data_IF_763872707770
#
_entry.id   IF_763872707770
#
_cell.length_a   1.000
_cell.length_b   1.000
_cell.length_c   1.000
_cell.angle_alpha   90.00
_cell.angle_beta   90.00
_cell.angle_gamma   90.00
#
_symmetry.space_group_name_H-M   'P 1'
#
loop_
_entity.id
_entity.type
_entity.pdbx_description
1 polymer ?
#
# COMPACT_ATOMS: atom_id res chain seq x y z
N UNK A 1 -3.48 23.63 -15.30
CA UNK A 1 -1.98 23.02 -15.12
C UNK A 1 -2.59 22.25 -13.74
N UNK A 2 -2.59 21.16 -13.73
CA UNK A 2 -2.75 19.95 -13.13
C UNK A 2 -1.62 20.31 -11.42
N UNK A 3 -2.26 20.25 -10.50
CA UNK A 3 -2.25 20.80 -8.83
C UNK A 3 -2.51 19.41 -7.76
N UNK A 4 -1.59 18.70 -7.88
CA UNK A 4 -1.44 17.53 -7.00
C UNK A 4 -1.12 17.89 -5.64
N UNK A 5 -1.88 17.66 -4.40
CA UNK A 5 -1.64 18.09 -2.94
C UNK A 5 -1.47 16.36 -2.60
N UNK A 6 0.05 16.22 -1.76
CA UNK A 6 0.31 14.61 -1.29
C UNK A 6 -0.08 15.50 0.03
N UNK A 7 -0.82 14.63 1.36
CA UNK A 7 -1.03 15.26 2.56
C UNK A 7 -0.57 14.07 3.41
N UNK A 8 0.19 14.20 3.96
CA UNK A 8 0.68 13.81 5.61
C UNK A 8 0.24 14.77 6.81
N UNK A 9 0.12 13.37 8.01
CA UNK A 9 -0.38 13.91 9.45
C UNK A 9 1.14 14.22 9.89
N UNK A 10 1.02 15.27 10.55
CA UNK A 10 2.67 15.90 11.50
C UNK A 10 2.67 15.42 12.44
N UNK A 11 3.75 14.34 12.95
CA UNK A 11 4.11 13.21 13.81
C UNK A 11 4.23 14.71 15.51
N UNK A 12 4.10 15.68 14.94
CA UNK A 12 4.48 17.07 16.26
C UNK A 12 3.89 16.92 17.26
N UNK A 13 3.92 16.03 18.62
CA UNK A 13 3.14 16.43 19.79
C UNK A 13 3.35 17.63 20.60
N UNK A 14 2.90 18.47 20.01
CA UNK A 14 3.65 19.97 21.05
C UNK A 14 2.37 21.24 20.61
N UNK A 15 2.30 22.19 21.67
CA UNK A 15 1.31 22.83 21.89
C UNK A 15 1.49 23.79 20.42
N UNK A 16 1.77 23.72 19.67
CA UNK A 16 1.97 24.30 18.14
C UNK A 16 2.18 23.25 17.62
N UNK A 17 1.14 22.28 16.85
CA UNK A 17 1.04 21.34 16.36
C UNK A 17 0.83 21.85 14.83
N UNK A 18 1.43 22.30 14.05
CA UNK A 18 1.34 22.38 12.66
C UNK A 18 0.47 21.74 11.93
N UNK A 19 -0.61 21.73 11.44
CA UNK A 19 -1.67 21.41 10.28
C UNK A 19 -1.20 20.86 8.89
N UNK A 20 -0.56 19.24 8.37
CA UNK A 20 -0.15 18.81 7.63
C UNK A 20 0.72 18.98 7.31
N UNK A 21 1.62 17.85 6.73
CA UNK A 21 2.79 18.29 6.04
C UNK A 21 2.26 17.74 3.80
N UNK A 22 2.22 19.03 3.13
CA UNK A 22 1.82 18.78 1.88
C UNK A 22 3.19 19.08 0.82
N UNK A 23 2.76 17.80 0.38
CA UNK A 23 3.54 18.09 -0.75
C UNK A 23 3.03 18.64 -2.26
N UNK A 24 3.57 19.39 -2.94
CA UNK A 24 2.65 19.86 -4.07
C UNK A 24 3.47 19.35 -5.69
N UNK A 25 2.83 18.73 -6.28
CA UNK A 25 3.55 18.10 -7.75
C UNK A 25 2.46 18.55 -8.91
N UNK A 26 2.85 18.57 -10.01
CA UNK A 26 2.41 18.86 -11.29
C UNK A 26 1.51 18.29 -12.42
N UNK A 27 1.97 16.67 -11.90
CA UNK A 27 1.38 15.44 -12.57
C UNK A 27 1.09 14.50 -11.90
N UNK A 28 0.22 13.53 -12.74
CA UNK A 28 0.17 12.32 -11.80
C UNK A 28 1.12 11.29 -11.78
N UNK A 29 2.31 11.50 -12.99
CA UNK A 29 3.25 10.58 -13.07
C UNK A 29 4.15 10.89 -11.87
N UNK A 30 4.42 12.59 -11.49
CA UNK A 30 5.38 12.86 -10.57
C UNK A 30 4.74 12.62 -9.40
N UNK A 31 3.41 12.95 -8.89
CA UNK A 31 2.38 12.23 -7.47
C UNK A 31 2.88 10.98 -7.37
N UNK A 32 3.14 10.10 -8.33
CA UNK A 32 2.94 8.75 -7.91
C UNK A 32 4.30 8.11 -7.33
N UNK A 33 6.13 9.09 -7.46
CA UNK A 33 7.29 9.15 -6.83
C UNK A 33 6.68 9.06 -5.06
N UNK A 34 6.65 10.42 -4.86
CA UNK A 34 6.27 10.72 -3.02
C UNK A 34 5.74 9.38 -2.72
N UNK A 35 4.84 9.36 -3.26
CA UNK A 35 3.43 8.10 -2.66
C UNK A 35 4.05 6.69 -2.72
N UNK A 36 5.15 6.35 -3.89
CA UNK A 36 5.74 5.27 -3.25
C UNK A 36 6.89 5.30 -2.59
N UNK A 37 7.47 6.46 -2.29
CA UNK A 37 8.61 6.36 -1.31
C UNK A 37 8.31 6.74 0.03
N UNK A 38 6.73 6.93 0.11
CA UNK A 38 6.33 7.20 1.35
C UNK A 38 4.65 6.51 1.50
N UNK A 39 4.41 5.56 2.33
CA UNK A 39 3.33 4.98 2.15
C UNK A 39 2.60 5.49 3.54
N UNK A 40 2.78 6.38 4.11
CA UNK A 40 2.20 7.26 5.39
C UNK A 40 1.85 8.61 4.65
N UNK A 41 0.71 8.56 3.41
CA UNK A 41 0.13 9.84 3.28
C UNK A 41 -1.28 9.53 3.73
N UNK A 42 -1.92 10.39 4.13
CA UNK A 42 -3.25 10.47 4.93
C UNK A 42 -4.05 10.91 3.92
N UNK A 43 -4.00 11.59 2.94
CA UNK A 43 -4.66 11.94 1.83
C UNK A 43 -4.13 12.60 0.36
N UNK A 44 -4.69 13.04 -0.57
CA UNK A 44 -4.72 13.55 -1.84
C UNK A 44 -5.65 14.09 -1.79
N UNK A 45 -5.28 15.41 -2.61
CA UNK A 45 -6.32 16.41 -3.35
C UNK A 45 -5.71 16.45 -4.41
N UNK A 46 -6.43 16.24 -5.83
CA UNK A 46 -6.10 16.66 -6.79
C UNK A 46 -7.10 18.18 -7.67
N UNK A 47 -6.38 19.21 -7.94
CA UNK A 47 -7.60 19.91 -8.80
C UNK A 47 -7.02 19.96 -9.86
N UNK A 48 -8.26 19.28 -10.19
CA UNK A 48 -8.68 18.92 -11.83
C UNK A 48 -9.45 19.51 -12.86
N UNK A 49 -8.48 20.22 -13.78
CA UNK A 49 -9.32 21.57 -15.01
C UNK A 49 -9.46 20.40 -15.71
N UNK A 50 -9.02 18.81 -15.41
CA UNK A 50 -8.81 17.91 -16.53
C UNK A 50 -9.82 17.45 -17.58
N UNK A 51 -9.33 18.18 -19.19
CA UNK A 51 -10.05 17.68 -19.98
C UNK A 51 -10.63 16.04 -20.58
N UNK A 52 -8.96 15.52 -19.45
CA UNK A 52 -9.55 14.18 -20.09
C UNK A 52 -9.46 13.23 -18.93
N UNK A 53 -10.60 13.13 -18.33
CA UNK A 53 -11.36 11.56 -17.30
C UNK A 53 -10.77 10.66 -17.19
N UNK A 54 -10.42 9.90 -18.27
CA UNK A 54 -9.42 8.63 -18.48
C UNK A 54 -8.36 8.85 -17.53
N UNK A 55 -7.22 9.74 -17.91
CA UNK A 55 -6.01 10.00 -17.00
C UNK A 55 -6.08 9.91 -15.82
N UNK A 56 -7.56 10.75 -14.96
CA UNK A 56 -7.86 10.49 -13.82
C UNK A 56 -8.06 9.20 -12.81
N UNK A 57 -8.91 8.69 -13.95
CA UNK A 57 -9.24 6.97 -13.47
C UNK A 57 -8.04 6.11 -13.55
N UNK A 58 -7.32 6.26 -14.12
CA UNK A 58 -5.73 5.54 -14.56
C UNK A 58 -4.78 5.96 -13.13
N UNK A 59 -4.43 7.21 -12.77
CA UNK A 59 -3.94 7.82 -11.37
C UNK A 59 -5.06 7.18 -10.42
N UNK A 60 -5.60 7.44 -9.91
CA UNK A 60 -6.96 6.41 -9.41
C UNK A 60 -6.28 4.80 -8.68
N UNK A 61 -6.75 4.50 -10.40
CA UNK A 61 -6.51 2.96 -10.53
C UNK A 61 -4.79 2.63 -9.90
N UNK A 62 -3.60 3.91 -9.71
CA UNK A 62 -2.48 3.48 -9.92
C UNK A 62 -2.84 3.61 -7.98
N UNK A 63 -2.79 4.58 -7.48
CA UNK A 63 -3.07 4.64 -6.28
C UNK A 63 -4.00 3.92 -5.74
N UNK A 64 -4.95 2.97 -6.16
CA UNK A 64 -5.66 1.98 -5.26
C UNK A 64 -4.70 0.57 -5.51
N UNK A 65 -3.61 0.71 -6.12
CA UNK A 65 -3.13 -0.56 -5.98
C UNK A 65 -1.80 0.07 -5.12
N UNK A 66 -1.41 1.17 -4.40
CA UNK A 66 -0.46 1.88 -3.74
C UNK A 66 -1.27 1.49 -2.35
N UNK A 67 -2.28 2.11 -2.15
CA UNK A 67 -3.34 2.18 -1.21
C UNK A 67 -4.29 2.22 -0.82
N UNK A 68 -5.07 0.97 -1.12
CA UNK A 68 -6.71 1.21 -1.31
C UNK A 68 -7.57 1.96 -0.35
N UNK A 69 -7.02 2.42 0.91
CA UNK A 69 -7.78 3.34 2.11
C UNK A 69 -7.37 4.32 2.21
N UNK A 70 -6.92 5.39 1.00
CA UNK A 70 -5.89 6.56 1.20
C UNK A 70 -7.99 7.04 0.49
N UNK A 71 -7.88 8.44 1.62
CA UNK A 71 -9.06 9.45 0.73
C UNK A 71 -8.16 10.21 -0.15
N UNK A 72 -9.28 10.31 -1.18
CA UNK A 72 -9.02 11.19 -2.50
C UNK A 72 -9.95 12.62 -2.91
N UNK A 73 -9.24 13.55 -2.45
CA UNK A 73 -10.56 14.89 -3.16
C UNK A 73 -10.21 15.33 -4.24
N UNK A 74 -11.15 15.48 -5.18
CA UNK A 74 -10.96 15.89 -6.68
C UNK A 74 -12.13 17.21 -6.53
N UNK A 75 -10.89 18.28 -6.57
CA UNK A 75 -11.06 19.76 -6.90
C UNK A 75 -11.89 20.35 -8.13
N UNK A 76 -13.10 20.89 -7.79
CA UNK A 76 -13.28 21.44 -9.13
C UNK A 76 -13.21 19.83 -10.80
N UNK A 77 -13.85 19.16 -10.20
CA UNK A 77 -13.85 17.87 -11.00
C UNK A 77 -14.34 18.45 -12.69
N UNK A 78 -14.30 17.70 -13.66
CA UNK A 78 -14.95 17.71 -15.10
C UNK A 78 -15.96 17.68 -15.02
N UNK A 79 -17.02 18.66 -15.92
CA UNK A 79 -18.24 18.89 -16.20
C UNK A 79 -18.86 17.38 -16.18
N UNK A 80 -17.88 16.38 -16.94
CA UNK A 80 -18.84 15.17 -17.60
C UNK A 80 -18.19 13.97 -16.86
N UNK A 81 -17.44 13.74 -15.60
CA UNK A 81 -17.24 12.95 -14.56
C UNK A 81 -17.92 12.57 -13.43
N UNK A 82 -18.41 11.32 -12.97
CA UNK A 82 -19.87 10.83 -12.25
C UNK A 82 -18.61 10.66 -11.31
N UNK A 83 -19.40 11.00 -9.87
CA UNK A 83 -18.48 9.94 -8.36
C UNK A 83 -18.61 8.93 -8.93
N UNK A 84 -19.66 8.14 -9.11
CA UNK A 84 -19.33 6.67 -9.07
C UNK A 84 -18.08 5.98 -10.04
N UNK A 85 -17.58 6.65 -11.13
CA UNK A 85 -17.34 6.01 -11.51
C UNK A 85 -15.43 6.18 -11.67
N UNK A 86 -15.55 7.57 -10.61
CA UNK A 86 -13.94 7.60 -9.67
C UNK A 86 -14.20 6.72 -8.86
N UNK A 87 -14.95 6.49 -7.83
CA UNK A 87 -15.42 5.50 -7.30
C UNK A 87 -15.16 3.96 -7.30
N UNK A 88 -14.89 3.78 -8.47
CA UNK A 88 -14.73 2.03 -8.79
C UNK A 88 -13.56 2.30 -8.93
N UNK A 89 -12.54 3.37 -9.09
CA UNK A 89 -11.39 3.51 -9.61
C UNK A 89 -10.53 3.22 -8.16
N UNK A 90 -10.98 4.03 -7.15
CA UNK A 90 -10.81 3.91 -6.31
C UNK A 90 -11.86 4.40 -5.39
N UNK A 91 -12.36 3.74 -4.32
CA UNK A 91 -13.68 3.95 -3.18
C UNK A 91 -13.61 4.94 -2.28
N UNK A 92 -12.43 5.39 -1.93
CA UNK A 92 -11.95 6.56 -0.60
C UNK A 92 -11.88 8.12 -1.54
N UNK A 93 -12.90 7.95 -3.11
CA UNK A 93 -12.65 9.41 -3.79
C UNK A 93 -13.83 10.09 -3.10
N UNK A 94 -13.64 11.45 -2.98
CA UNK A 94 -15.04 12.60 -2.60
C UNK A 94 -14.66 13.29 -3.90
N UNK A 95 -15.66 14.15 -4.37
CA UNK A 95 -15.77 15.85 -4.60
C UNK A 95 -16.17 16.77 -3.60
N UNK A 96 -15.23 17.66 -4.21
CA UNK A 96 -15.47 19.14 -3.56
C UNK A 96 -15.06 20.30 -4.70
N UNK A 97 -16.06 21.34 -4.59
CA UNK A 97 -16.36 22.67 -5.71
C UNK A 97 -15.59 23.60 -4.90
N UNK A 98 -14.72 23.44 -3.57
CA UNK A 98 -14.35 24.80 -2.78
C UNK A 98 -12.73 23.95 -2.26
N UNK A 99 -11.79 24.57 -2.53
CA UNK A 99 -10.35 24.13 -1.63
C UNK A 99 -10.63 24.27 -0.09
N UNK A 100 -11.64 25.42 0.32
CA UNK A 100 -11.72 26.29 1.72
C UNK A 100 -12.65 24.52 2.11
N UNK A 101 -13.16 23.69 1.44
CA UNK A 101 -13.59 22.36 2.08
C UNK A 101 -13.06 21.53 2.29
N UNK A 102 -11.24 21.83 2.43
CA UNK A 102 -10.07 20.64 2.02
C UNK A 102 -10.01 20.22 4.01
N UNK A 103 -9.87 21.62 4.56
CA UNK A 103 -9.21 21.35 6.33
C UNK A 103 -10.65 20.82 6.84
N UNK A 104 -12.09 21.05 6.77
CA UNK A 104 -12.64 20.04 7.57
C UNK A 104 -12.78 18.74 7.08
N UNK A 105 -12.45 18.61 5.48
CA UNK A 105 -12.61 17.09 5.30
C UNK A 105 -11.28 16.32 5.70
N UNK A 106 -10.00 16.92 6.22
CA UNK A 106 -8.98 16.21 5.86
C UNK A 106 -9.40 15.62 7.66
N UNK A 107 -10.35 16.72 8.76
CA UNK A 107 -10.39 16.50 10.31
C UNK A 107 -10.64 14.94 10.24
N UNK A 108 -11.91 14.68 8.94
CA UNK A 108 -12.50 13.41 8.99
C UNK A 108 -12.06 12.61 8.90
N UNK A 109 -11.23 12.20 7.99
CA UNK A 109 -10.60 11.13 7.62
C UNK A 109 -9.48 10.32 8.88
N UNK A 110 -10.06 8.95 8.83
CA UNK A 110 -9.41 8.12 9.60
C UNK A 110 -7.79 8.08 9.46
N UNK A 111 -6.98 7.53 10.64
CA UNK A 111 -4.95 7.50 10.52
C UNK A 111 -5.10 6.51 9.38
N UNK A 112 -3.88 6.91 8.86
CA UNK A 112 -3.50 5.63 7.82
C UNK A 112 -2.87 4.71 8.30
N UNK A 113 -3.42 3.81 8.86
CA UNK A 113 -2.31 2.32 9.66
C UNK A 113 -1.22 1.79 8.47
N UNK A 114 -1.17 2.41 7.62
CA UNK A 114 -0.66 1.91 6.05
C UNK A 114 1.29 2.69 6.49
N UNK A 115 1.84 1.71 7.40
CA UNK A 115 3.54 2.21 7.25
C UNK A 115 4.34 1.61 6.32
N UNK A 116 3.91 0.49 5.48
CA UNK A 116 4.59 -0.18 4.85
C UNK A 116 3.84 0.08 2.98
N UNK A 117 4.60 0.26 2.07
CA UNK A 117 3.97 -0.31 0.38
C UNK A 117 4.12 -2.05 0.35
N UNK A 118 2.75 -2.10 -0.37
CA UNK A 118 2.88 -3.53 -0.83
C UNK A 118 2.52 -3.96 -2.04
N UNK A 119 3.05 -5.11 -2.72
CA UNK A 119 2.63 -5.58 -3.98
C UNK A 119 2.31 -6.87 -4.15
N UNK A 120 1.50 -6.66 -4.89
CA UNK A 120 1.01 -8.13 -5.43
C UNK A 120 1.90 -8.82 -6.65
N UNK A 121 2.71 -9.87 -5.93
CA UNK A 121 3.45 -10.29 -6.68
C UNK A 121 3.93 -11.66 -6.13
N UNK A 122 3.41 -12.66 -7.09
CA UNK A 122 3.25 -14.31 -7.35
C UNK A 122 5.02 -15.06 -7.00
N UNK A 123 5.39 -14.62 -5.39
CA UNK A 123 6.67 -15.16 -5.94
C UNK A 123 6.42 -16.64 -4.65
N UNK A 124 7.15 -17.58 -4.82
CA UNK A 124 6.97 -18.96 -4.27
C UNK A 124 8.06 -18.54 -3.03
N UNK A 125 7.54 -19.58 -2.01
CA UNK A 125 7.92 -19.63 -0.63
C UNK A 125 7.93 -20.80 -0.22
N UNK A 126 8.50 -21.22 0.87
CA UNK A 126 8.66 -22.25 1.64
C UNK A 126 8.25 -22.18 3.11
N UNK A 127 7.36 -22.61 3.98
CA UNK A 127 6.99 -22.50 5.25
C UNK A 127 7.06 -23.81 5.70
N UNK A 128 7.62 -23.52 7.12
CA UNK A 128 7.80 -24.36 8.18
C UNK A 128 8.14 -23.99 9.44
N UNK A 129 7.76 -25.30 10.43
CA UNK A 129 6.99 -25.02 11.75
C UNK A 129 8.93 -25.22 12.72
N UNK A 130 9.03 -24.39 13.62
CA UNK A 130 10.13 -24.81 14.36
C UNK A 130 10.83 -25.63 14.52
N UNK A 131 9.64 -26.72 15.44
CA UNK A 131 10.27 -28.13 15.97
C UNK A 131 10.34 -29.12 14.87
N UNK A 132 9.96 -28.90 13.43
CA UNK A 132 9.50 -29.53 12.26
C UNK A 132 10.16 -28.93 11.03
N UNK A 133 11.45 -28.39 10.74
CA UNK A 133 12.13 -27.97 9.68
C UNK A 133 12.26 -28.19 8.38
N UNK A 134 12.23 -30.09 8.71
CA UNK A 134 12.03 -31.02 7.95
C UNK A 134 11.02 -30.60 6.63
N UNK A 135 9.86 -30.85 7.14
CA UNK A 135 8.95 -30.47 6.78
C UNK A 135 8.17 -29.03 6.24
N UNK A 136 8.58 -28.76 4.85
CA UNK A 136 8.26 -27.81 4.67
C UNK A 136 7.46 -28.00 3.29
N UNK A 137 6.28 -26.77 3.48
CA UNK A 137 5.29 -26.63 2.64
C UNK A 137 5.55 -25.46 1.38
N UNK A 138 5.22 -25.83 -0.01
CA UNK A 138 4.90 -24.75 -0.49
C UNK A 138 3.98 -23.99 -0.57
N UNK A 139 4.29 -22.57 -1.04
CA UNK A 139 3.18 -21.71 -1.04
C UNK A 139 3.52 -20.37 -2.16
N UNK A 140 2.38 -19.60 -2.49
CA UNK A 140 2.58 -18.63 -3.49
C UNK A 140 2.37 -17.10 -2.81
N UNK A 141 3.04 -16.29 -2.56
CA UNK A 141 3.02 -15.08 -1.87
C UNK A 141 1.93 -14.44 -3.21
N UNK A 142 1.29 -13.63 -2.72
CA UNK A 142 -0.05 -12.69 -3.09
C UNK A 142 0.10 -11.01 -2.89
N UNK A 143 0.73 -11.21 -1.38
CA UNK A 143 0.88 -9.77 -1.05
C UNK A 143 2.20 -9.71 -0.43
N UNK A 144 3.16 -8.44 -0.54
CA UNK A 144 4.38 -8.45 0.14
C UNK A 144 4.60 -7.20 0.78
N UNK A 145 5.07 -7.07 1.73
CA UNK A 145 5.51 -6.08 2.62
C UNK A 145 7.11 -6.18 3.15
N UNK A 146 7.44 -5.02 3.23
CA UNK A 146 8.81 -4.96 4.09
C UNK A 146 8.49 -5.70 5.83
N UNK A 147 7.41 -5.31 6.08
CA UNK A 147 7.05 -6.11 7.60
C UNK A 147 6.23 -7.35 7.32
N UNK A 148 5.76 -7.91 6.37
CA UNK A 148 5.46 -9.16 6.11
C UNK A 148 4.52 -9.46 4.88
N UNK A 149 3.89 -10.35 4.90
CA UNK A 149 3.13 -11.31 3.81
C UNK A 149 1.80 -12.02 3.52
N UNK A 150 1.19 -11.80 2.84
CA UNK A 150 0.02 -12.70 2.40
C UNK A 150 0.46 -13.63 1.78
N UNK A 151 0.18 -15.25 1.98
CA UNK A 151 0.49 -16.14 0.75
C UNK A 151 -0.75 -17.00 0.88
N UNK A 152 -0.67 -18.36 0.10
CA UNK A 152 -1.73 -19.31 -0.38
C UNK A 152 -0.79 -20.19 0.21
N UNK A 153 -1.12 -21.30 0.87
CA UNK A 153 -0.67 -22.61 1.66
C UNK A 153 -1.08 -23.13 1.79
N UNK A 154 -0.79 -24.99 1.54
CA UNK A 154 -1.23 -26.17 1.71
C UNK A 154 -0.95 -26.89 2.48
N UNK A 155 -1.87 -27.65 3.50
CA UNK A 155 -1.00 -28.63 4.00
C UNK A 155 -0.20 -28.07 5.59
N UNK A 156 0.25 -26.42 5.33
CA UNK A 156 0.75 -26.08 6.69
C UNK A 156 -0.36 -25.67 7.69
N UNK A 157 -0.57 -26.34 9.33
CA UNK A 157 -1.38 -26.45 9.93
C UNK A 157 -1.14 -25.33 10.87
N UNK A 158 -1.20 -24.10 11.20
CA UNK A 158 -1.03 -23.57 11.82
C UNK A 158 -2.42 -22.50 12.42
N UNK A 159 -1.88 -21.90 13.54
CA UNK A 159 -3.08 -20.90 13.77
C UNK A 159 -2.86 -19.28 14.49
N UNK A 160 -3.17 -18.60 14.62
CA UNK A 160 -2.69 -16.97 15.03
C UNK A 160 -2.32 -17.11 15.94
N UNK A 161 -1.24 -16.12 16.01
CA UNK A 161 -0.11 -16.33 16.99
C UNK A 161 0.58 -16.98 17.16
N UNK A 162 1.26 -18.13 16.10
CA UNK A 162 2.01 -19.22 16.02
C UNK A 162 3.01 -18.30 15.19
N UNK A 163 4.02 -18.71 15.36
CA UNK A 163 5.75 -18.33 14.77
C UNK A 163 5.87 -19.49 13.79
N UNK A 164 6.24 -19.21 12.80
CA UNK A 164 6.92 -20.02 11.38
C UNK A 164 8.05 -19.57 10.94
N UNK A 165 8.93 -20.30 9.71
CA UNK A 165 9.98 -19.83 9.05
C UNK A 165 9.37 -19.89 7.65
N UNK A 166 10.14 -18.76 6.94
CA UNK A 166 9.28 -18.53 5.50
C UNK A 166 10.93 -18.48 4.75
N UNK A 167 11.44 -19.01 4.12
CA UNK A 167 12.10 -18.52 2.73
C UNK A 167 11.47 -18.65 1.63
N UNK A 168 11.59 -17.54 1.45
CA UNK A 168 11.16 -16.57 0.07
C UNK A 168 11.86 -16.52 -1.02
N UNK A 169 11.81 -16.80 -2.11
CA UNK A 169 12.30 -16.63 -3.39
C UNK A 169 11.88 -15.98 -4.21
N UNK A 170 13.05 -15.27 -4.32
CA UNK A 170 13.11 -14.30 -5.82
C UNK A 170 13.40 -14.89 -6.79
N UNK A 171 13.91 -14.78 -7.75
CA UNK A 171 14.51 -14.72 -9.27
C UNK A 171 16.04 -14.87 -9.14
N UNK A 172 16.49 -13.47 -8.08
CA UNK A 172 18.13 -13.70 -7.87
C UNK A 172 18.40 -14.08 -6.34
N UNK A 173 17.64 -14.12 -5.68
CA UNK A 173 17.70 -14.31 -4.30
C UNK A 173 17.07 -14.88 -3.23
N UNK A 174 17.36 -15.51 -2.34
CA UNK A 174 16.28 -15.98 -1.10
C UNK A 174 16.59 -14.89 0.12
N UNK A 175 15.45 -15.31 1.25
CA UNK A 175 15.38 -14.95 2.65
C UNK A 175 14.56 -15.75 3.36
N UNK A 176 15.64 -15.32 4.32
CA UNK A 176 14.78 -16.63 5.71
C UNK A 176 14.66 -15.43 7.02
N UNK A 177 12.91 -15.34 6.73
CA UNK A 177 12.27 -14.79 8.10
C UNK A 177 11.81 -15.57 8.80
N UNK A 178 11.87 -15.47 10.49
CA UNK A 178 10.73 -15.68 11.46
C UNK A 178 9.38 -14.91 11.28
N UNK A 179 8.32 -15.40 11.22
CA UNK A 179 7.25 -14.72 10.75
C UNK A 179 6.18 -15.41 11.96
N UNK A 180 5.56 -13.92 12.83
CA UNK A 180 4.24 -14.45 13.26
C UNK A 180 2.83 -14.46 12.81
N UNK A 181 2.24 -15.66 12.59
CA UNK A 181 0.93 -15.38 11.67
C UNK A 181 -0.34 -14.75 12.76
N UNK A 182 -0.42 -13.53 11.49
CA UNK A 182 -1.73 -12.56 11.85
C UNK A 182 -3.08 -12.97 11.96
N UNK A 183 -3.43 -14.00 10.78
CA UNK A 183 -4.64 -14.37 10.45
C UNK A 183 -4.67 -15.59 9.92
N UNK A 184 -5.40 -16.87 9.77
CA UNK A 184 -5.84 -17.70 9.09
C UNK A 184 -6.84 -17.63 8.03
N UNK A 185 -7.18 -17.45 6.98
CA UNK A 185 -8.79 -17.75 6.35
C UNK A 185 -8.51 -18.97 6.04
N UNK A 186 -9.46 -19.62 5.86
CA UNK A 186 -10.15 -20.85 5.01
C UNK A 186 -10.81 -20.45 3.99
N UNK A 187 -10.72 -21.61 3.20
CA UNK A 187 -11.49 -21.34 1.74
C UNK A 187 -10.84 -22.68 0.83
N UNK A 188 -10.88 -22.05 -0.50
CA UNK A 188 -10.95 -23.54 -1.18
C UNK A 188 -9.10 -23.35 -1.30
N UNK A 189 -8.44 -22.16 -1.27
CA UNK A 189 -6.94 -22.57 -1.05
C UNK A 189 -6.21 -21.64 0.59
N UNK A 190 -6.28 -22.19 1.20
CA UNK A 190 -5.76 -21.62 2.72
C UNK A 190 -4.63 -20.29 2.17
N UNK A 191 -5.55 -18.76 2.71
CA UNK A 191 -4.88 -18.17 2.90
C UNK A 191 -4.61 -17.64 4.46
N UNK A 192 -3.22 -17.08 4.49
CA UNK A 192 -2.28 -16.84 5.75
C UNK A 192 -1.43 -15.21 5.34
N UNK A 193 -1.97 -14.38 6.31
CA UNK A 193 -1.13 -12.92 7.04
C UNK A 193 -0.47 -13.00 8.01
N UNK A 194 1.35 -12.73 7.37
CA UNK A 194 2.01 -13.10 8.60
C UNK A 194 2.57 -11.93 8.78
N UNK A 195 3.11 -11.37 10.33
CA UNK A 195 4.38 -10.36 10.27
C UNK A 195 6.20 -10.96 10.47
N UNK A 196 6.54 -10.00 9.64
CA UNK A 196 7.59 -10.87 9.29
C UNK A 196 8.61 -10.25 11.17
N UNK A 197 9.26 -11.06 11.52
CA UNK A 197 10.46 -10.65 12.98
C UNK A 197 11.45 -11.78 12.66
N UNK A 198 12.25 -10.44 13.80
CA UNK A 198 14.37 -10.98 13.30
C UNK A 198 14.73 -11.27 11.95
N UNK A 199 14.16 -10.05 11.51
CA UNK A 199 15.03 -9.84 10.03
C UNK A 199 15.42 -8.37 10.33
N UNK A 200 16.69 -8.62 9.53
CA UNK A 200 18.11 -7.38 10.11
C UNK A 200 17.70 -6.28 8.63
N UNK A 201 17.97 -5.13 9.49
CA UNK A 201 18.08 -4.05 8.64
C UNK A 201 18.43 -4.36 7.65
N UNK A 202 19.60 -4.58 7.19
CA UNK A 202 19.40 -4.28 5.72
C UNK A 202 19.06 -4.79 4.62
N UNK A 203 18.47 -6.74 4.97
CA UNK A 203 17.41 -7.53 4.82
C UNK A 203 15.87 -6.79 4.53
N UNK A 204 15.59 -5.69 5.12
CA UNK A 204 14.33 -4.74 5.24
C UNK A 204 14.52 -3.94 4.66
N UNK A 205 15.86 -3.22 4.00
CA UNK A 205 16.07 -2.34 3.30
C UNK A 205 16.27 -2.54 1.98
N UNK A 206 16.51 -3.62 1.62
CA UNK A 206 16.93 -4.58 0.58
C UNK A 206 15.07 -5.27 0.05
N UNK A 207 14.77 -5.11 0.91
CA UNK A 207 12.86 -5.95 1.05
C UNK A 207 12.52 -4.76 0.02
N UNK A 208 12.72 -3.83 0.75
CA UNK A 208 11.85 -2.03 0.47
C UNK A 208 12.36 -1.75 -0.74
N UNK A 209 13.61 -1.67 -1.37
CA UNK A 209 14.20 -1.07 -2.63
C UNK A 209 13.41 -2.26 -3.41
N UNK A 210 13.70 -3.66 -3.54
CA UNK A 210 12.87 -4.90 -4.45
C UNK A 210 11.20 -4.13 -4.87
N UNK A 211 10.72 -4.09 -3.58
CA UNK A 211 9.23 -3.89 -3.57
C UNK A 211 8.76 -2.19 -4.59
N UNK A 212 9.74 -1.20 -4.00
CA UNK A 212 9.50 -0.02 -4.56
C UNK A 212 10.12 -0.04 -6.11
N UNK A 213 10.86 -0.78 -6.47
CA UNK A 213 11.42 -0.94 -7.91
C UNK A 213 10.26 -1.50 -8.87
N UNK A 214 10.02 -2.78 -7.97
CA UNK A 214 8.76 -3.43 -8.96
C UNK A 214 7.74 -2.26 -9.19
N UNK A 215 6.99 -1.41 -8.06
CA UNK A 215 6.21 -1.26 -7.49
C UNK A 215 6.75 0.75 -8.43
N UNK A 216 7.53 1.06 -8.96
CA UNK A 216 7.62 1.96 -10.19
C UNK A 216 7.72 1.81 -11.11
N UNK A 217 8.63 0.13 -11.67
CA UNK A 217 7.94 -0.63 -12.88
C UNK A 217 6.69 -0.75 -13.33
N UNK A 218 5.56 -1.24 -12.21
CA UNK A 218 4.08 -0.96 -12.74
C UNK A 218 3.37 0.05 -12.79
N UNK A 219 4.00 0.98 -11.96
CA UNK A 219 2.74 2.32 -12.07
C UNK A 219 3.43 3.52 -12.65
N UNK A 220 4.71 3.72 -13.34
CA UNK A 220 5.62 4.51 -13.61
C UNK A 220 5.73 4.48 -15.45
N UNK A 221 5.23 2.58 -15.65
CA UNK A 221 5.30 2.43 -17.31
C UNK A 221 3.74 3.05 -17.47
#
# INVERSE_FOLDING_TARGET
MKKILIIKNSESAGPLAGLFQITLVNSYREALLPLISNPDFSAIAVYSDDKNPEELKIFLRKVNVLNPVVSVFIINPPKNILLADLQEALAGVKITVSDQEIPGLLDSIPENKRKNNRISWPLTLYAYKKHNPDIRHEGIIYSLSVGGAGFFIDGLNCSAGEIIFLNIRFRSFSFLAEAAVLRVIAGDRKKMAVKFSNVTPATLSYIENVINDKLMAVLLA
#
